data_IF_063970586581
#
_entry.id   IF_063970586581
#
_cell.length_a   1.000
_cell.length_b   1.000
_cell.length_c   1.000
_cell.angle_alpha   90.00
_cell.angle_beta   90.00
_cell.angle_gamma   90.00
#
_symmetry.space_group_name_H-M   'P 1'
#
loop_
_entity.id
_entity.type
_entity.pdbx_description
1 polymer ?
#
# COMPACT_ATOMS: atom_id res chain seq x y z
N UNK A 1 1.99 0.26 -21.01
CA UNK A 1 2.89 0.24 -19.71
C UNK A 1 1.59 -0.50 -18.80
N UNK A 2 2.34 -2.17 -18.22
CA UNK A 2 1.48 -3.07 -17.64
C UNK A 2 1.82 -2.84 -15.80
N UNK A 3 1.19 -2.47 -15.20
CA UNK A 3 1.27 -2.55 -13.49
C UNK A 3 0.80 -3.38 -12.24
N UNK A 4 1.48 -4.36 -11.93
CA UNK A 4 0.53 -5.00 -10.79
C UNK A 4 0.05 -4.66 -9.60
N UNK A 5 -1.26 -4.34 -9.50
CA UNK A 5 -1.27 -3.48 -8.66
C UNK A 5 -1.67 -4.69 -7.40
N UNK A 6 -1.20 -4.76 -5.93
CA UNK A 6 -1.64 -5.98 -4.93
C UNK A 6 -2.39 -5.23 -3.82
N UNK A 7 -3.45 -5.79 -3.36
CA UNK A 7 -4.00 -5.58 -2.08
C UNK A 7 -3.63 -6.67 -0.89
N UNK A 8 -3.90 -5.93 0.44
CA UNK A 8 -4.19 -6.94 1.39
C UNK A 8 -5.47 -7.54 1.38
N UNK A 9 -6.52 -7.01 0.77
CA UNK A 9 -8.03 -7.50 0.86
C UNK A 9 -8.18 -8.57 -0.15
N UNK A 10 -9.22 -9.67 -0.04
CA UNK A 10 -9.47 -10.18 -1.13
C UNK A 10 -10.57 -9.61 -1.56
N UNK A 11 -10.11 -9.29 -3.46
CA UNK A 11 -11.26 -8.37 -3.83
C UNK A 11 -12.32 -8.29 -3.90
N UNK A 12 -12.73 -9.93 -4.24
CA UNK A 12 -13.82 -10.34 -4.55
C UNK A 12 -14.72 -10.29 -3.47
N UNK A 13 -14.57 -10.04 -2.38
CA UNK A 13 -15.54 -9.61 -1.11
C UNK A 13 -16.22 -8.67 -0.56
N UNK A 14 -15.20 -7.28 -1.47
CA UNK A 14 -15.48 -5.89 -1.67
C UNK A 14 -15.99 -5.51 -3.00
N UNK A 15 -16.73 -5.77 -3.66
CA UNK A 15 -16.85 -5.03 -5.04
C UNK A 15 -17.21 -3.61 -5.31
N UNK A 16 -17.69 -2.79 -4.19
CA UNK A 16 -18.11 -1.32 -4.50
C UNK A 16 -16.38 -0.85 -4.16
N UNK A 17 -15.41 -1.39 -3.34
CA UNK A 17 -14.38 -0.84 -3.13
C UNK A 17 -13.75 -0.90 -3.94
N UNK A 18 -13.45 -2.36 -4.59
CA UNK A 18 -12.92 -2.84 -6.15
C UNK A 18 -12.94 -1.78 -7.29
N UNK A 19 -14.26 -1.92 -7.25
CA UNK A 19 -14.79 -0.90 -8.64
C UNK A 19 -14.16 0.20 -8.51
N UNK A 20 -14.61 1.08 -7.16
CA UNK A 20 -14.43 2.41 -7.20
C UNK A 20 -12.51 2.65 -6.95
N UNK A 21 -12.20 1.92 -6.53
CA UNK A 21 -10.46 1.76 -6.81
C UNK A 21 -9.38 1.73 -8.25
N UNK A 22 -10.82 1.21 -8.83
CA UNK A 22 -10.21 0.39 -10.38
C UNK A 22 -10.52 1.78 -11.52
N UNK A 23 -11.82 2.97 -10.48
CA UNK A 23 -12.12 4.00 -11.83
C UNK A 23 -11.54 5.22 -11.08
N UNK A 24 -10.93 5.30 -9.93
CA UNK A 24 -9.81 6.59 -9.31
C UNK A 24 -8.78 6.22 -10.13
N UNK A 25 -8.19 4.59 -9.81
CA UNK A 25 -6.72 4.73 -11.03
C UNK A 25 -6.90 4.99 -12.60
N UNK A 26 -7.65 4.74 -13.40
CA UNK A 26 -7.93 5.20 -14.43
C UNK A 26 -8.25 6.47 -14.52
N UNK A 27 -8.37 7.55 -13.60
CA UNK A 27 -8.56 9.01 -13.57
C UNK A 27 -7.34 9.19 -13.27
N UNK A 28 -6.80 8.68 -12.83
CA UNK A 28 -4.76 9.30 -11.97
C UNK A 28 -4.21 9.06 -13.41
N UNK A 29 -3.94 7.79 -13.87
CA UNK A 29 -2.85 7.19 -14.54
C UNK A 29 -3.46 7.65 -16.18
N UNK A 30 -2.11 6.91 -16.52
CA UNK A 30 -1.72 7.53 -18.29
C UNK A 30 -2.86 6.57 -18.60
N UNK A 31 -3.23 7.38 -20.19
CA UNK A 31 -3.85 6.20 -20.90
C UNK A 31 -3.71 5.16 -21.07
N UNK A 32 -2.77 5.37 -21.48
CA UNK A 32 -1.85 3.80 -21.95
C UNK A 32 -1.49 2.86 -21.00
N UNK A 33 -1.61 3.54 -19.46
CA UNK A 33 -0.64 2.56 -18.28
C UNK A 33 -2.33 1.57 -18.10
N UNK A 34 -1.65 0.13 -17.91
CA UNK A 34 -2.59 -1.23 -17.91
C UNK A 34 -2.61 -1.63 -16.51
N UNK A 35 -3.46 -1.31 -15.90
CA UNK A 35 -3.56 -1.99 -13.97
C UNK A 35 -4.47 -3.84 -14.20
N UNK A 36 -3.42 -4.49 -13.50
CA UNK A 36 -4.24 -5.62 -13.39
C UNK A 36 -4.36 -5.25 -11.83
N UNK A 37 -5.25 -5.85 -11.36
CA UNK A 37 -6.00 -5.51 -9.82
C UNK A 37 -5.96 -7.43 -9.14
N UNK A 38 -4.90 -7.26 -7.94
CA UNK A 38 -4.99 -8.50 -7.59
C UNK A 38 -5.13 -8.19 -5.85
N UNK A 39 -5.84 -9.39 -5.30
CA UNK A 39 -6.16 -9.26 -3.81
C UNK A 39 -5.29 -10.12 -3.11
N UNK A 40 -5.42 -10.96 -2.07
CA UNK A 40 -5.14 -11.84 -1.25
C UNK A 40 -5.89 -12.98 -2.13
N UNK A 41 -5.42 -14.46 -1.37
CA UNK A 41 -6.49 -15.67 -2.31
C UNK A 41 -7.93 -15.54 -1.33
N UNK A 42 -8.78 -15.94 -1.89
CA UNK A 42 -10.03 -16.34 -1.36
C UNK A 42 -9.17 -17.31 -0.12
N UNK A 43 -10.32 -17.16 0.85
CA UNK A 43 -10.27 -17.91 2.21
C UNK A 43 -9.11 -17.39 2.83
N UNK A 44 -8.31 -16.74 2.84
CA UNK A 44 -6.89 -15.79 3.69
C UNK A 44 -7.72 -15.46 5.07
N UNK A 45 -8.65 -15.07 4.81
CA UNK A 45 -9.36 -14.85 6.45
C UNK A 45 -10.64 -14.89 6.26
N UNK A 46 -11.10 -15.58 7.72
CA UNK A 46 -12.09 -15.80 8.16
C UNK A 46 -13.20 -14.93 8.00
N UNK A 47 -13.45 -13.79 7.53
CA UNK A 47 -14.21 -12.85 6.90
C UNK A 47 -13.81 -11.98 5.88
N UNK A 48 -14.16 -10.73 5.49
CA UNK A 48 -13.97 -10.39 4.61
C UNK A 48 -13.08 -9.00 5.31
N UNK A 49 -12.78 -8.77 6.23
CA UNK A 49 -12.64 -8.07 7.23
C UNK A 49 -10.74 -8.46 7.34
N UNK A 50 -9.42 -7.53 7.06
CA UNK A 50 -8.19 -8.32 7.05
C UNK A 50 -7.50 -7.85 8.22
N UNK A 51 -8.42 -7.02 8.89
CA UNK A 51 -8.00 -6.61 10.16
C UNK A 51 -7.85 -7.26 11.67
N UNK A 52 -8.49 -8.50 11.50
CA UNK A 52 -8.81 -10.20 12.30
C UNK A 52 -7.64 -10.62 12.64
N UNK A 53 -7.08 -10.46 11.36
CA UNK A 53 -5.33 -11.23 11.18
C UNK A 53 -4.65 -10.30 11.18
N UNK A 54 -4.36 -9.24 10.62
CA UNK A 54 -3.30 -8.12 10.38
C UNK A 54 -3.00 -7.38 11.80
N UNK A 55 -4.07 -7.60 12.82
CA UNK A 55 -4.03 -6.65 14.16
C UNK A 55 -2.53 -7.69 14.87
N UNK A 56 -2.51 -9.01 14.24
CA UNK A 56 -1.82 -10.02 15.14
C UNK A 56 -0.33 -9.72 13.90
N UNK A 57 1.05 -9.72 14.70
CA UNK A 57 2.16 -9.77 14.04
C UNK A 57 2.33 -10.95 13.14
N UNK A 58 2.29 -12.53 13.88
CA UNK A 58 2.56 -13.33 13.02
C UNK A 58 1.93 -13.76 12.62
N UNK A 59 0.45 -13.71 12.17
CA UNK A 59 -0.33 -13.57 10.85
C UNK A 59 -0.36 -12.66 10.07
N UNK A 60 -0.07 -11.49 10.19
CA UNK A 60 0.29 -10.45 8.97
C UNK A 60 1.37 -11.09 8.62
N UNK A 61 2.63 -11.49 9.12
CA UNK A 61 4.00 -12.29 8.58
C UNK A 61 3.49 -13.22 7.68
N UNK A 62 2.59 -14.69 7.89
CA UNK A 62 2.19 -15.42 6.97
C UNK A 62 1.68 -14.97 6.06
N UNK A 63 0.55 -14.05 6.39
CA UNK A 63 0.01 -13.46 4.73
C UNK A 63 0.73 -12.96 3.59
N UNK A 64 1.82 -12.14 4.69
CA UNK A 64 3.06 -11.44 3.73
C UNK A 64 3.51 -12.29 3.00
N UNK A 65 3.65 -13.80 2.91
CA UNK A 65 4.23 -14.66 1.59
C UNK A 65 3.64 -14.65 0.73
N UNK A 66 2.44 -13.97 0.58
CA UNK A 66 1.82 -13.69 -0.84
C UNK A 66 2.19 -12.77 -1.63
N UNK A 67 2.40 -11.67 -0.92
CA UNK A 67 3.37 -10.43 -1.64
C UNK A 67 4.16 -11.05 -2.25
N UNK A 68 4.91 -11.86 -1.44
CA UNK A 68 6.67 -12.27 -2.37
C UNK A 68 6.47 -13.16 -3.37
N UNK A 69 5.42 -14.05 -3.36
CA UNK A 69 5.11 -15.08 -5.01
C UNK A 69 4.62 -14.21 -5.92
N UNK A 70 3.44 -13.26 -5.39
CA UNK A 70 3.16 -12.09 -6.49
C UNK A 70 3.60 -11.39 -7.16
N UNK A 71 5.10 -11.16 -6.03
CA UNK A 71 5.94 -10.15 -6.89
C UNK A 71 6.99 -10.68 -7.95
N UNK A 72 7.35 -11.78 -7.64
CA UNK A 72 7.80 -13.10 -8.69
C UNK A 72 7.10 -13.36 -9.71
N UNK A 73 5.58 -13.45 -9.94
CA UNK A 73 4.96 -14.02 -10.61
C UNK A 73 4.82 -12.71 -11.68
N UNK A 74 4.27 -11.44 -10.95
CA UNK A 74 4.44 -10.27 -11.56
C UNK A 74 5.44 -9.99 -13.33
N UNK A 75 6.83 -10.59 -12.36
CA UNK A 75 7.92 -9.92 -13.04
C UNK A 75 7.74 -11.26 -14.23
N UNK A 76 7.60 -12.72 -13.86
CA UNK A 76 7.17 -13.50 -14.93
C UNK A 76 6.24 -13.55 -15.82
N UNK A 77 5.72 -13.09 -15.69
CA UNK A 77 4.19 -12.62 -16.64
C UNK A 77 4.85 -10.71 -17.28
N UNK A 78 5.77 -10.30 -17.11
CA UNK A 78 6.32 -8.99 -17.89
C UNK A 78 5.87 -8.34 -17.36
N UNK A 79 5.18 -7.49 -16.48
CA UNK A 79 4.60 -6.51 -15.51
C UNK A 79 5.91 -5.60 -15.64
N UNK A 80 5.80 -4.27 -15.70
CA UNK A 80 6.43 -3.41 -15.87
C UNK A 80 7.16 -2.74 -14.55
N UNK A 81 6.27 -2.96 -13.35
CA UNK A 81 6.34 -2.59 -11.78
C UNK A 81 5.26 -3.53 -11.28
N UNK A 82 5.70 -3.12 -9.62
CA UNK A 82 4.77 -4.17 -8.63
C UNK A 82 4.48 -2.99 -7.62
N UNK A 83 3.26 -2.52 -7.31
CA UNK A 83 2.61 -1.72 -6.77
C UNK A 83 1.93 -2.17 -5.35
N UNK A 84 2.45 -1.71 -4.24
CA UNK A 84 2.06 -1.88 -3.11
C UNK A 84 0.84 -2.09 -2.46
N UNK A 85 -0.34 -1.65 -2.80
CA UNK A 85 -1.32 -1.03 -2.57
C UNK A 85 -1.66 -1.05 -0.71
N UNK A 86 -1.00 -1.24 0.42
CA UNK A 86 -1.13 -1.75 1.01
C UNK A 86 -0.03 -0.43 2.78
N UNK A 87 -0.34 -0.22 3.55
CA UNK A 87 0.34 0.32 4.42
C UNK A 87 1.68 -0.14 5.05
N UNK A 88 1.50 -1.06 5.34
CA UNK A 88 2.84 -1.34 6.10
C UNK A 88 4.37 -1.46 5.17
N UNK A 89 3.60 -1.96 3.89
CA UNK A 89 4.47 -2.64 3.09
C UNK A 89 5.49 -4.08 3.12
N UNK A 90 4.37 -4.83 3.40
CA UNK A 90 5.02 -5.99 3.85
C UNK A 90 6.28 -6.75 2.86
N UNK A 91 7.62 -7.24 3.64
CA UNK A 91 8.45 -8.00 3.51
C UNK A 91 9.18 -7.19 1.61
N UNK A 92 8.96 -5.67 1.59
CA UNK A 92 9.12 -4.98 0.69
C UNK A 92 10.54 -5.39 0.64
N UNK A 93 11.48 -5.11 1.12
CA UNK A 93 12.83 -5.27 1.09
C UNK A 93 13.12 -6.28 0.47
N UNK A 94 13.07 -7.95 1.21
CA UNK A 94 12.81 -9.10 0.29
C UNK A 94 12.43 -9.11 -0.87
N UNK A 95 11.28 -8.91 -1.79
CA UNK A 95 10.70 -8.29 -2.54
C UNK A 95 11.86 -8.14 -3.54
N UNK A 96 12.21 -6.54 -2.90
CA UNK A 96 13.14 -6.12 -4.00
C UNK A 96 14.22 -6.58 -4.24
N UNK A 97 14.81 -8.06 -3.47
CA UNK A 97 15.92 -8.73 -4.05
C UNK A 97 15.61 -10.03 -4.57
N UNK A 98 14.26 -10.15 -4.81
CA UNK A 98 14.08 -11.31 -5.85
C UNK A 98 13.30 -10.93 -7.29
N UNK A 99 13.01 -9.39 -7.64
CA UNK A 99 12.34 -8.94 -8.86
C UNK A 99 13.35 -7.57 -9.43
N UNK A 100 13.41 -7.68 -10.62
CA UNK A 100 14.12 -6.82 -11.19
C UNK A 100 13.26 -5.50 -11.34
N UNK A 101 11.83 -5.25 -12.02
CA UNK A 101 10.94 -4.79 -11.91
C UNK A 101 10.45 -3.48 -10.92
N UNK A 102 10.86 -2.57 -10.57
CA UNK A 102 10.32 -2.04 -9.68
C UNK A 102 9.22 -2.02 -8.71
N UNK A 103 9.74 -2.33 -7.57
CA UNK A 103 8.78 -1.80 -6.74
C UNK A 103 8.12 -1.19 -5.42
N UNK A 104 6.63 -0.60 -5.51
CA UNK A 104 6.60 0.32 -5.08
C UNK A 104 5.87 0.24 -4.07
N UNK A 105 5.59 0.70 -2.51
CA UNK A 105 5.09 0.37 -1.41
C UNK A 105 3.92 1.90 -1.21
N UNK A 106 3.00 1.50 -0.94
CA UNK A 106 2.32 2.64 -0.50
C UNK A 106 2.54 3.33 1.10
N UNK A 107 3.07 2.91 1.98
CA UNK A 107 4.04 3.72 3.33
C UNK A 107 4.67 4.10 2.66
N UNK A 108 5.92 3.89 1.96
CA UNK A 108 6.95 4.32 1.78
C UNK A 108 6.79 5.29 1.13
N UNK A 109 5.91 5.48 -0.08
CA UNK A 109 5.75 6.08 -1.30
C UNK A 109 4.68 7.43 -0.37
N UNK A 110 3.72 7.08 0.42
CA UNK A 110 2.86 8.57 1.12
C UNK A 110 4.04 9.44 2.22
N UNK A 111 5.17 8.34 2.72
CA UNK A 111 5.65 9.07 4.11
C UNK A 111 6.68 10.28 3.08
N UNK A 112 7.40 9.61 2.14
CA UNK A 112 8.47 10.35 1.56
C UNK A 112 7.73 11.25 0.87
N UNK A 113 6.33 11.13 -0.25
CA UNK A 113 6.08 12.40 -0.75
C UNK A 113 4.68 13.45 0.55
N UNK A 114 4.29 13.09 1.43
CA UNK A 114 4.17 13.74 2.53
C UNK A 114 5.30 14.71 2.96
N UNK A 115 6.49 14.36 2.83
CA UNK A 115 7.88 14.98 3.36
C UNK A 115 7.98 16.09 2.52
N UNK A 116 7.59 15.97 1.22
CA UNK A 116 7.89 17.15 0.55
C UNK A 116 6.79 17.93 0.48
N UNK A 117 5.42 18.17 0.89
CA UNK A 117 4.25 18.59 0.80
C UNK A 117 4.18 19.57 2.03
N UNK A 118 5.04 18.73 3.14
CA UNK A 118 4.68 19.73 4.55
C UNK A 118 6.01 19.33 5.33
N UNK A 119 6.27 19.76 6.58
CA UNK A 119 6.98 20.10 7.27
C UNK A 119 7.17 18.69 8.46
N UNK A 120 5.60 18.12 8.31
CA UNK A 120 5.32 16.78 9.07
C UNK A 120 3.93 16.35 8.93
N UNK A 121 4.06 14.84 9.22
CA UNK A 121 2.99 14.52 8.69
C UNK A 121 2.13 13.28 10.07
N UNK A 122 0.70 13.05 10.14
CA UNK A 122 0.32 12.18 10.81
C UNK A 122 -0.25 11.31 9.83
N UNK A 123 -0.52 9.81 10.26
CA UNK A 123 -1.20 8.89 10.09
C UNK A 123 -2.43 8.37 10.40
N UNK A 124 -3.49 8.01 9.92
CA UNK A 124 -4.78 7.87 10.13
C UNK A 124 -5.10 6.41 10.24
N UNK A 125 -5.63 5.84 10.76
CA UNK A 125 -5.71 4.16 10.58
C UNK A 125 -6.99 3.49 11.48
N UNK A 126 -7.55 2.81 10.73
CA UNK A 126 -9.16 2.05 11.52
C UNK A 126 -8.23 0.81 11.60
N UNK A 127 -6.85 0.26 11.78
CA UNK A 127 -6.46 -1.06 12.44
C UNK A 127 -5.48 -0.37 13.59
N UNK A 128 -6.08 0.20 14.71
CA UNK A 128 -5.64 0.97 15.67
C UNK A 128 -4.16 -0.31 16.20
N UNK A 129 -4.17 -1.28 16.37
CA UNK A 129 -3.08 -2.47 16.49
C UNK A 129 -2.13 -2.53 16.34
N UNK A 130 -2.21 -1.95 14.66
CA UNK A 130 -1.07 -1.31 13.71
C UNK A 130 -0.07 -0.59 13.89
N UNK A 131 -0.88 0.42 14.69
CA UNK A 131 -0.01 1.64 14.82
C UNK A 131 1.84 1.97 15.48
N UNK A 132 1.98 0.69 16.10
CA UNK A 132 3.44 0.36 16.65
C UNK A 132 4.05 0.09 15.29
N UNK A 133 3.35 -0.83 14.64
CA UNK A 133 4.35 -1.57 13.24
C UNK A 133 4.20 -0.81 12.47
N UNK A 134 3.60 0.08 12.24
CA UNK A 134 3.92 1.53 11.39
C UNK A 134 4.48 2.61 11.92
N UNK A 135 4.86 3.33 12.72
CA UNK A 135 5.61 4.30 13.52
C UNK A 135 6.86 3.65 13.46
N UNK A 136 7.30 2.34 13.87
CA UNK A 136 8.55 1.75 13.60
C UNK A 136 9.35 1.71 11.92
N UNK A 137 7.74 1.34 10.82
CA UNK A 137 8.42 1.63 9.47
C UNK A 137 9.30 2.98 9.48
N UNK A 138 8.01 3.96 9.65
CA UNK A 138 8.16 5.46 9.72
C UNK A 138 9.87 5.88 9.97
N UNK A 139 10.05 5.13 10.95
CA UNK A 139 11.79 5.20 12.32
C UNK A 139 12.82 4.53 11.02
N UNK A 140 12.39 3.52 10.24
CA UNK A 140 13.11 2.80 9.68
C UNK A 140 13.82 3.36 8.25
N UNK A 141 12.50 4.34 7.72
CA UNK A 141 12.77 5.16 6.83
C UNK A 141 13.69 6.58 6.83
N UNK A 142 13.57 6.96 8.50
CA UNK A 142 14.19 7.96 8.96
C UNK A 142 13.37 9.18 9.23
N UNK A 143 12.34 8.78 9.18
CA UNK A 143 11.35 9.76 9.08
C UNK A 143 10.87 10.23 10.59
N UNK A 144 11.10 9.01 11.29
CA UNK A 144 10.59 9.63 12.77
C UNK A 144 9.93 11.00 13.48
N UNK A 145 11.28 12.16 13.38
CA UNK A 145 11.27 13.73 13.76
C UNK A 145 10.24 13.91 12.58
N UNK A 146 9.69 13.39 11.60
CA UNK A 146 8.94 13.78 10.52
C UNK A 146 7.43 13.34 10.75
N UNK A 147 7.07 12.64 11.50
CA UNK A 147 5.48 12.01 11.84
C UNK A 147 5.36 12.63 13.19
N UNK A 148 3.89 13.10 13.38
CA UNK A 148 3.24 13.80 14.36
C UNK A 148 2.87 12.62 14.58
N UNK A 149 2.45 11.31 14.42
CA UNK A 149 1.83 10.20 15.34
C UNK A 149 1.24 8.60 14.21
N UNK A 150 1.20 7.63 14.79
CA UNK A 150 -0.08 6.97 13.90
C UNK A 150 -1.04 7.17 14.79
N UNK A 151 -2.86 7.71 14.17
CA UNK A 151 -3.51 7.39 15.61
C UNK A 151 -4.77 6.77 14.75
N UNK A 152 -5.59 6.66 15.72
CA UNK A 152 -7.06 5.96 15.26
C UNK A 152 -7.57 6.50 14.34
N UNK A 153 -8.29 6.76 13.02
CA UNK A 153 -8.93 7.49 12.45
C UNK A 153 -10.40 7.80 12.84
N UNK A 154 -10.97 7.00 13.86
CA UNK A 154 -12.20 7.06 14.32
C UNK A 154 -13.27 6.66 13.73
N UNK A 155 -13.05 5.49 12.68
CA UNK A 155 -14.01 5.01 11.75
C UNK A 155 -13.33 3.50 11.66
N UNK A 156 -14.57 2.73 11.56
CA UNK A 156 -14.27 1.55 11.48
C UNK A 156 -14.27 0.77 10.21
N UNK A 157 -13.20 -0.44 9.95
CA UNK A 157 -13.40 -0.98 8.67
C UNK A 157 -14.99 -1.08 7.91
N UNK A 158 -16.45 -1.85 9.05
CA UNK A 158 -16.97 -1.64 8.18
C UNK A 158 -17.90 -0.77 8.01
N UNK A 159 -17.59 0.44 8.61
CA UNK A 159 -18.50 2.23 8.47
C UNK A 159 -17.50 2.48 7.46
N UNK A 160 -16.13 2.34 7.02
CA UNK A 160 -15.51 2.63 5.61
C UNK A 160 -16.11 1.82 4.69
N UNK A 161 -16.81 0.40 4.53
CA UNK A 161 -16.92 -0.06 3.57
C UNK A 161 -18.83 0.54 3.33
N UNK A 162 -19.66 0.82 4.60
CA UNK A 162 -20.71 1.37 4.24
C UNK A 162 -20.80 3.06 3.92
N UNK A 163 -19.50 3.75 3.61
CA UNK A 163 -19.42 4.76 3.47
C UNK A 163 -19.18 4.79 1.81
N UNK A 164 -18.79 3.80 0.33
CA UNK A 164 -19.17 3.58 -0.27
C UNK A 164 -20.38 4.16 -0.74
N UNK A 165 -21.67 3.87 0.24
CA UNK A 165 -23.02 4.08 -0.50
C UNK A 165 -23.32 5.19 0.30
N UNK A 166 -22.58 5.42 1.35
CA UNK A 166 -23.69 6.81 2.13
C UNK A 166 -21.93 7.41 2.91
N UNK A 167 -21.30 8.35 1.81
CA UNK A 167 -19.76 8.65 2.63
C UNK A 167 -19.83 9.72 3.63
N UNK A 168 -21.09 10.55 3.74
CA UNK A 168 -20.96 11.53 5.23
C UNK A 168 -20.51 11.32 6.38
N UNK A 169 -21.04 10.34 6.99
CA UNK A 169 -20.82 9.93 8.71
C UNK A 169 -19.32 9.91 8.67
N UNK A 170 -18.83 8.97 7.52
CA UNK A 170 -17.10 8.43 7.42
C UNK A 170 -16.36 9.84 7.81
N UNK A 171 -16.47 10.72 6.59
CA UNK A 171 -15.69 11.82 5.75
C UNK A 171 -15.98 12.82 7.02
N UNK A 172 -17.68 12.74 7.82
CA UNK A 172 -17.37 13.82 8.51
C UNK A 172 -16.20 13.28 9.96
N UNK A 173 -16.32 11.95 10.51
CA UNK A 173 -15.72 11.53 11.37
C UNK A 173 -14.10 11.15 11.42
N UNK A 174 -13.37 11.54 9.81
CA UNK A 174 -11.89 11.10 9.49
C UNK A 174 -11.87 12.78 9.87
N UNK A 175 -12.81 13.82 9.57
CA UNK A 175 -12.43 14.90 8.96
C UNK A 175 -12.34 15.79 10.56
N UNK A 176 -12.84 15.24 11.61
CA UNK A 176 -12.71 15.56 12.85
C UNK A 176 -11.44 15.09 13.75
N UNK A 177 -11.30 13.59 12.91
CA UNK A 177 -9.62 13.33 13.54
C UNK A 177 -8.70 13.51 13.15
N UNK A 178 -8.44 14.28 11.78
CA UNK A 178 -7.89 14.90 10.96
C UNK A 178 -7.21 16.35 12.28
N UNK A 179 -8.57 16.82 12.42
CA UNK A 179 -8.23 18.51 12.65
C UNK A 179 -7.27 18.26 13.94
N UNK A 180 -7.78 17.11 14.59
CA UNK A 180 -6.82 16.59 15.88
C UNK A 180 -5.47 16.54 15.64
N UNK A 181 -4.88 15.67 14.86
CA UNK A 181 -3.92 15.50 13.90
C UNK A 181 -3.32 16.76 13.73
N UNK A 182 -3.98 17.64 13.28
CA UNK A 182 -3.52 19.36 12.33
C UNK A 182 -3.21 19.83 13.86
N UNK A 183 -3.54 19.79 14.85
CA UNK A 183 -3.80 20.52 16.31
C UNK A 183 -2.12 20.34 16.79
N UNK A 184 -1.97 18.91 16.99
CA UNK A 184 -0.52 18.40 17.13
C UNK A 184 0.45 18.37 16.28
N UNK A 185 0.49 19.28 14.85
CA UNK A 185 1.06 19.98 14.18
C UNK A 185 1.50 19.22 13.16
N UNK A 186 0.66 18.83 12.53
CA UNK A 186 0.61 17.53 11.21
C UNK A 186 0.24 18.76 9.92
N UNK A 187 1.26 18.97 8.88
CA UNK A 187 1.23 19.61 7.72
C UNK A 187 0.40 18.84 6.69
N UNK A 188 0.07 17.45 6.98
CA UNK A 188 -0.37 16.70 5.50
C UNK A 188 -0.74 15.35 6.76
N UNK A 189 -1.90 14.80 6.30
CA UNK A 189 -2.17 13.62 6.41
C UNK A 189 -2.51 12.68 5.93
N UNK A 190 -2.02 11.79 6.40
CA UNK A 190 -1.98 10.43 4.82
C UNK A 190 -3.10 9.46 5.93
N UNK A 191 -4.22 8.79 4.94
CA UNK A 191 -4.78 7.87 5.35
C UNK A 191 -4.22 6.48 4.87
N UNK A 192 -4.56 5.63 6.24
CA UNK A 192 -3.21 4.97 6.29
C UNK A 192 -3.68 3.23 6.21
N UNK A 193 -4.98 3.40 5.59
CA UNK A 193 -5.44 1.94 5.08
C UNK A 193 -6.20 2.62 3.47
N UNK A 194 -5.91 1.48 2.75
CA UNK A 194 -6.65 1.80 1.13
C UNK A 194 -8.19 1.88 1.00
N UNK A 195 -8.85 1.25 1.52
CA UNK A 195 -10.73 1.35 1.54
C UNK A 195 -10.55 3.16 1.95
N UNK A 196 -10.12 3.47 2.91
CA UNK A 196 -10.24 4.69 3.82
C UNK A 196 -9.96 5.85 2.52
N UNK A 197 -8.65 5.47 2.29
CA UNK A 197 -8.16 6.36 0.92
C UNK A 197 -8.81 6.30 -0.39
N UNK A 198 -9.36 5.59 -0.75
CA UNK A 198 -9.89 5.63 -1.79
C UNK A 198 -11.18 6.35 -1.36
N UNK A 199 -12.34 5.93 -0.62
CA UNK A 199 -13.37 6.66 -0.29
C UNK A 199 -13.09 7.94 0.16
N UNK A 200 -12.44 8.64 0.33
CA UNK A 200 -11.69 9.94 0.90
C UNK A 200 -11.32 10.58 -0.73
N UNK A 201 -10.67 10.50 -1.23
CA UNK A 201 -10.31 10.20 -2.89
C UNK A 201 -11.39 10.95 -3.89
N UNK A 202 -12.29 9.64 -4.14
CA UNK A 202 -13.60 9.54 -5.11
C UNK A 202 -14.63 10.48 -4.30
N UNK A 203 -14.75 10.98 -3.08
CA UNK A 203 -15.39 12.16 -3.12
C UNK A 203 -15.24 13.34 -2.70
N UNK A 204 -13.94 13.56 -3.13
CA UNK A 204 -13.12 15.06 -3.37
C UNK A 204 -12.66 15.34 -2.01
N UNK A 205 -12.36 14.79 -0.87
CA UNK A 205 -11.74 15.24 0.18
C UNK A 205 -10.11 15.35 0.37
N UNK A 206 -10.14 16.80 -0.69
CA UNK A 206 -8.13 16.76 -1.05
C UNK A 206 -7.81 17.46 0.65
N UNK A 207 -8.54 18.33 1.26
CA UNK A 207 -7.86 18.93 2.19
C UNK A 207 -8.87 18.90 3.49
N UNK A 208 -8.16 19.05 5.01
CA UNK A 208 -9.00 19.80 5.70
C UNK A 208 -8.57 20.95 6.37
N UNK A 209 -9.01 21.85 6.72
CA UNK A 209 -8.47 23.14 7.30
C UNK A 209 -7.04 24.16 6.64
N UNK A 210 -7.03 23.40 5.39
CA UNK A 210 -5.94 23.78 4.63
C UNK A 210 -4.65 23.01 4.69
N UNK A 211 -5.15 21.99 5.17
CA UNK A 211 -3.76 20.77 5.17
C UNK A 211 -4.27 19.42 4.20
N UNK A 212 -3.45 19.47 3.71
CA UNK A 212 -3.52 18.20 2.58
C UNK A 212 -3.94 16.54 2.89
N UNK A 213 -4.87 16.46 2.39
CA UNK A 213 -5.06 14.56 2.65
C UNK A 213 -4.49 14.17 1.66
N UNK A 214 -3.39 13.33 1.86
CA UNK A 214 -2.42 12.85 0.54
C UNK A 214 -3.85 11.31 0.26
N UNK A 215 -3.88 11.36 -1.08
CA UNK A 215 -3.96 10.30 -2.21
C UNK A 215 -3.16 9.45 -2.29
N UNK A 216 -2.67 8.34 -1.37
CA UNK A 216 -1.67 7.53 -1.27
C UNK A 216 -1.71 6.46 -2.42
N UNK A 217 -2.81 6.32 -2.67
CA UNK A 217 -3.22 5.14 -4.09
C UNK A 217 -2.90 5.79 -5.31
N UNK A 218 -2.68 7.56 -5.59
CA UNK A 218 -2.53 8.37 -6.74
C UNK A 218 -0.92 8.21 -6.33
N UNK A 219 -0.28 8.44 -5.58
CA UNK A 219 0.94 8.68 -5.30
C UNK A 219 1.37 7.06 -5.47
N UNK A 220 1.38 6.36 -4.99
CA UNK A 220 1.51 4.66 -5.15
C UNK A 220 2.02 4.58 -6.77
N UNK A 221 0.82 4.57 -7.30
CA UNK A 221 0.59 4.19 -8.74
C UNK A 221 1.64 5.08 -9.20
N UNK A 222 1.84 6.64 -9.48
CA UNK A 222 1.95 7.26 -9.99
C UNK A 222 3.56 7.28 -9.74
N UNK A 223 4.31 7.09 -8.65
CA UNK A 223 5.59 6.51 -8.82
C UNK A 223 5.70 5.08 -9.61
N UNK A 224 4.94 4.42 -9.52
CA UNK A 224 5.32 2.78 -10.00
C UNK A 224 5.68 3.69 -11.60
N UNK A 225 4.32 4.36 -12.55
CA UNK A 225 4.82 4.49 -13.65
C UNK A 225 6.18 4.86 -13.79
N UNK A 226 6.46 6.28 -12.89
CA UNK A 226 7.98 6.90 -13.02
C UNK A 226 9.26 6.14 -12.82
N UNK A 227 8.80 5.01 -12.11
CA UNK A 227 10.08 4.37 -11.43
C UNK A 227 10.18 3.16 -12.62
N UNK A 228 9.20 2.83 -13.77
CA UNK A 228 8.74 1.94 -14.69
C UNK A 228 9.49 2.82 -15.73
N UNK A 229 9.14 3.81 -16.50
CA UNK A 229 9.73 4.84 -16.99
C UNK A 229 11.00 4.43 -16.96
N UNK A 230 11.62 5.57 -15.80
CA UNK A 230 13.25 6.11 -15.51
C UNK A 230 13.95 4.68 -15.24
N UNK A 231 13.27 3.36 -15.31
CA UNK A 231 13.93 1.90 -15.94
C UNK A 231 14.01 1.56 -17.35
N UNK A 232 13.17 1.89 -18.50
CA UNK A 232 13.60 1.86 -19.23
C UNK A 232 14.21 2.98 -20.54
N UNK A 233 14.33 4.27 -19.59
CA UNK A 233 15.18 5.44 -20.41
C UNK A 233 16.12 5.63 -19.83
N UNK A 234 16.76 5.42 -18.76
CA UNK A 234 17.50 5.44 -17.98
C UNK A 234 18.58 4.15 -17.32
N UNK A 235 17.75 3.16 -17.30
CA UNK A 235 18.06 2.13 -16.78
C UNK A 235 18.23 2.06 -15.38
N UNK A 236 17.42 2.90 -14.71
CA UNK A 236 17.19 2.81 -13.09
C UNK A 236 16.79 1.22 -12.42
N UNK A 237 17.42 1.25 -11.48
CA UNK A 237 17.28 -0.11 -10.84
C UNK A 237 17.55 -0.01 -9.55
N UNK A 238 16.75 -1.50 -8.96
CA UNK A 238 17.13 -1.58 -7.29
C UNK A 238 18.86 -1.87 -7.40
N UNK A 239 19.27 -1.43 -6.14
CA UNK A 239 21.04 -1.91 -5.58
C UNK A 239 20.92 -3.71 -6.08
N UNK A 240 21.95 -4.22 -6.51
CA UNK A 240 22.36 -5.29 -6.54
C UNK A 240 23.22 -5.94 -6.02
N UNK A 241 24.01 -4.94 -4.51
CA UNK A 241 25.13 -5.17 -3.69
C UNK A 241 24.98 -5.77 -2.54
N UNK A 242 25.25 -6.70 -2.03
CA UNK A 242 24.95 -7.32 -0.31
C UNK A 242 23.71 -7.57 0.32
N UNK A 243 24.13 -7.90 1.02
CA UNK A 243 22.92 -8.74 1.62
C UNK A 243 21.38 -8.21 1.35
N UNK A 244 21.01 -6.99 1.32
CA UNK A 244 19.60 -6.14 1.21
C UNK A 244 20.01 -5.89 -0.42
N UNK A 245 20.56 -6.60 -1.43
CA UNK A 245 20.37 -6.52 -2.30
C UNK A 245 20.30 -7.81 -3.53
N UNK A 246 21.73 -8.51 -2.98
CA UNK A 246 21.59 -9.48 -3.88
C UNK A 246 20.57 -10.24 -4.09
N UNK A 247 20.56 -11.04 -5.23
CA UNK A 247 19.14 -11.89 -5.88
C UNK A 247 20.09 -13.22 -5.49
N UNK A 248 19.19 -14.23 -4.96
CA UNK A 248 19.47 -16.02 -5.20
C UNK A 248 19.73 -16.03 -6.39
N UNK A 249 20.94 -16.66 -6.57
CA UNK A 249 21.83 -17.54 -8.36
C UNK A 249 20.49 -18.81 -8.26
N UNK A 250 20.50 -18.70 -10.12
CA UNK A 250 20.39 -19.77 -10.55
C UNK A 250 18.93 -20.08 -10.19
N UNK A 251 18.57 -21.26 -10.12
CA UNK A 251 17.39 -22.33 -9.79
C UNK A 251 17.03 -22.16 -8.40
N UNK A 252 17.77 -21.12 -7.31
CA UNK A 252 17.62 -21.49 -5.97
C UNK A 252 16.66 -21.05 -5.26
N UNK A 253 15.98 -20.02 -5.63
CA UNK A 253 14.60 -19.34 -5.35
C UNK A 253 13.83 -20.77 -5.69
N UNK A 254 12.94 -21.28 -6.77
CA UNK A 254 12.20 -22.00 -7.19
C UNK A 254 12.32 -23.40 -6.03
N UNK A 255 13.62 -23.56 -5.67
CA UNK A 255 14.21 -25.39 -5.22
C UNK A 255 13.59 -24.81 -3.37
N UNK A 256 13.75 -23.80 -3.19
CA UNK A 256 13.05 -23.56 -1.53
C UNK A 256 11.95 -23.26 -1.67
N UNK A 257 10.95 -22.57 -3.03
CA UNK A 257 9.70 -22.39 -3.23
C UNK A 257 9.10 -23.90 -2.78
N UNK A 258 9.74 -25.01 -3.89
CA UNK A 258 9.06 -25.85 -4.02
C UNK A 258 9.12 -27.12 -2.59
N UNK A 259 10.53 -26.94 -2.06
CA UNK A 259 10.64 -27.32 -0.42
C UNK A 259 9.50 -26.97 0.37
N UNK A 260 9.35 -25.80 0.82
CA UNK A 260 7.85 -25.38 1.37
C UNK A 260 6.64 -25.45 0.41
N UNK A 261 6.14 -25.71 -0.62
CA UNK A 261 5.40 -26.19 -0.97
C UNK A 261 4.59 -24.63 -1.73
N UNK A 262 5.66 -23.56 -1.65
CA UNK A 262 4.89 -22.36 -1.96
C UNK A 262 4.94 -22.03 -3.60
N UNK A 263 5.39 -23.12 -4.44
CA UNK A 263 5.61 -23.02 -6.17
C UNK A 263 4.00 -23.32 -6.09
N UNK A 264 3.42 -23.91 -5.79
CA UNK A 264 1.91 -24.62 -5.88
C UNK A 264 0.55 -23.23 -5.77
N UNK A 265 1.28 -21.65 -4.94
CA UNK A 265 0.65 -20.66 -5.20
C UNK A 265 0.91 -19.49 -6.38
N UNK A 266 1.82 -20.01 -7.28
CA UNK A 266 2.55 -19.40 -8.13
C UNK A 266 2.03 -20.50 -9.33
N UNK A 267 0.89 -19.55 -10.17
CA UNK A 267 0.62 -20.40 -11.50
C UNK A 267 0.60 -19.56 -12.65
#
# INVERSE_FOLDING_TARGET
MKIWHQSFTVLEDLPPYRDAMAEHMRKVLRPDTQVEMHGQLPGTYPSNYPGSDLGFLALGSLHSLQWVLRAVEAERNGFDAYAMATIPNPLIREIRTLVDIPVVGYGEASYHVASMLGRRFGVLVFIDRMAPLLEEHIAGHGLASRCVGVRPSGVTFQQVLAGYTTPGPVIERFQETAREMIRAGADVIIPGEMPLNVLLAINGVKMVDGVPILDGLAVTMKMAEAFADLRKTIGFSQSRHGFYGERPKGERLDQVLAFYGLDKLIE
#
